data_IF_161358545794
#
_entry.id   IF_161358545794
#
_cell.length_a   1.000
_cell.length_b   1.000
_cell.length_c   1.000
_cell.angle_alpha   90.00
_cell.angle_beta   90.00
_cell.angle_gamma   90.00
#
_symmetry.space_group_name_H-M   'P 1'
#
loop_
_entity.id
_entity.type
_entity.pdbx_description
1 polymer ?
#
# COMPACT_ATOMS: atom_id res chain seq x y z
N UNK A 1 -28.16 17.40 42.74
CA UNK A 1 -28.44 16.55 41.16
C UNK A 1 -28.31 14.97 41.58
N UNK A 2 -29.60 14.42 42.18
CA UNK A 2 -29.96 12.77 42.30
C UNK A 2 -29.48 11.83 41.47
N UNK A 3 -28.47 11.02 42.25
CA UNK A 3 -27.94 10.05 40.93
C UNK A 3 -29.55 9.11 40.64
N UNK A 4 -29.43 8.83 39.17
CA UNK A 4 -30.18 8.04 38.30
C UNK A 4 -29.19 6.98 38.87
N UNK A 5 -29.23 5.65 39.37
CA UNK A 5 -28.61 4.44 38.93
C UNK A 5 -29.22 3.71 38.20
N UNK A 6 -28.41 3.22 37.42
CA UNK A 6 -28.65 2.23 36.08
C UNK A 6 -28.88 1.10 36.92
N UNK A 7 -30.70 0.57 36.59
CA UNK A 7 -30.92 -1.25 37.06
C UNK A 7 -29.80 -2.18 36.01
N UNK A 8 -29.56 -3.29 36.20
CA UNK A 8 -28.94 -4.14 35.73
C UNK A 8 -29.21 -4.88 34.60
N UNK A 9 -30.56 -4.18 34.57
CA UNK A 9 -31.20 -4.62 33.17
C UNK A 9 -31.30 -3.05 32.08
N UNK A 10 -31.17 -2.13 32.65
CA UNK A 10 -30.83 -0.96 31.91
C UNK A 10 -29.63 -0.42 31.21
N UNK A 11 -28.58 -1.42 32.37
CA UNK A 11 -27.09 -1.50 32.07
C UNK A 11 -26.62 -2.16 31.29
N UNK A 12 -27.11 -3.60 31.16
CA UNK A 12 -27.23 -4.89 30.27
C UNK A 12 -27.74 -3.92 28.52
N UNK A 13 -28.68 -3.78 28.69
CA UNK A 13 -29.16 -2.62 27.09
C UNK A 13 -28.06 -2.11 26.56
N UNK A 14 -27.61 -1.23 27.47
CA UNK A 14 -26.99 0.23 27.24
C UNK A 14 -25.36 -0.29 27.05
N UNK A 15 -25.22 -1.06 27.77
CA UNK A 15 -23.31 -1.83 27.73
C UNK A 15 -23.28 -3.37 26.44
N UNK A 16 -24.62 -3.81 25.99
CA UNK A 16 -24.47 -4.76 25.17
C UNK A 16 -23.94 -6.31 25.93
N UNK A 17 -23.37 -5.92 27.25
CA UNK A 17 -23.50 -7.31 28.20
C UNK A 17 -24.80 -7.83 28.75
N UNK A 18 -24.85 -9.11 28.47
CA UNK A 18 -26.33 -10.04 28.83
C UNK A 18 -26.02 -9.35 30.63
N UNK A 19 -27.16 -10.03 31.21
CA UNK A 19 -27.62 -9.85 32.37
C UNK A 19 -26.92 -10.72 33.44
N UNK A 20 -26.57 -11.73 32.79
CA UNK A 20 -25.74 -13.06 33.23
C UNK A 20 -24.60 -12.77 32.92
N UNK A 21 -24.20 -12.28 32.19
CA UNK A 21 -22.80 -12.05 32.12
C UNK A 21 -21.94 -10.85 33.03
N UNK A 22 -23.01 -9.35 33.48
CA UNK A 22 -23.13 -8.75 34.38
C UNK A 22 -22.52 -8.75 36.16
N UNK A 23 -23.35 -10.47 36.15
CA UNK A 23 -23.39 -11.08 37.65
C UNK A 23 -22.00 -11.89 37.71
N UNK A 24 -21.83 -12.30 36.24
CA UNK A 24 -20.36 -13.03 36.19
C UNK A 24 -19.30 -11.96 36.72
N UNK A 25 -19.07 -10.77 36.60
CA UNK A 25 -18.31 -9.37 36.29
C UNK A 25 -18.08 -9.11 37.91
N UNK A 26 -19.49 -9.44 38.28
CA UNK A 26 -19.62 -8.70 39.59
C UNK A 26 -18.76 -9.85 40.50
N UNK A 27 -19.31 -10.87 40.57
CA UNK A 27 -18.55 -12.17 41.63
C UNK A 27 -17.17 -12.34 40.92
N UNK A 28 -16.62 -11.68 39.79
CA UNK A 28 -15.27 -11.67 39.68
C UNK A 28 -14.56 -10.19 40.29
N UNK A 29 -15.44 -9.95 40.53
CA UNK A 29 -15.13 -8.34 41.17
C UNK A 29 -14.26 -7.39 40.06
N UNK A 30 -14.64 -8.22 38.76
CA UNK A 30 -14.33 -7.20 37.70
C UNK A 30 -15.52 -5.64 37.27
N UNK A 31 -16.57 -5.92 37.65
CA UNK A 31 -17.39 -4.27 37.60
C UNK A 31 -18.00 -5.19 38.52
N UNK A 32 -17.97 -4.28 40.00
CA UNK A 32 -19.21 -4.41 41.15
C UNK A 32 -19.69 -3.68 40.88
N UNK A 33 -21.29 -3.62 41.25
CA UNK A 33 -22.58 -2.86 41.56
C UNK A 33 -22.11 -1.58 42.50
N UNK A 34 -22.56 -1.18 41.93
CA UNK A 34 -22.59 0.47 43.11
C UNK A 34 -23.34 0.30 44.46
N UNK A 35 -24.08 -0.60 44.04
CA UNK A 35 -25.43 -0.99 45.61
C UNK A 35 -25.89 -1.92 44.91
N UNK A 36 -25.97 -3.06 45.84
CA UNK A 36 -27.65 -4.31 46.08
C UNK A 36 -28.30 -4.10 47.05
N UNK A 37 -29.64 -4.22 46.40
CA UNK A 37 -30.57 -4.70 47.59
C UNK A 37 -30.64 -5.65 48.12
N UNK A 38 -30.51 -5.40 49.86
CA UNK A 38 -30.06 -6.00 50.95
C UNK A 38 -31.43 -7.43 50.85
N UNK A 39 -32.95 -7.15 50.50
CA UNK A 39 -34.02 -7.77 50.51
C UNK A 39 -34.50 -8.72 49.30
N UNK A 40 -33.88 -7.85 48.10
CA UNK A 40 -33.76 -8.63 47.01
C UNK A 40 -32.95 -8.87 46.54
N UNK A 41 -31.68 -8.78 46.63
CA UNK A 41 -30.44 -8.85 45.98
C UNK A 41 -30.48 -8.13 44.42
N UNK A 42 -30.96 -6.67 44.36
CA UNK A 42 -31.08 -6.48 42.89
C UNK A 42 -29.91 -5.73 42.83
N UNK A 43 -29.20 -5.67 41.61
CA UNK A 43 -28.32 -4.53 41.51
C UNK A 43 -28.14 -3.37 40.80
N UNK A 44 -27.57 -2.51 41.07
CA UNK A 44 -27.78 -1.17 40.95
C UNK A 44 -26.43 -0.63 39.98
N UNK A 45 -25.71 0.37 39.08
CA UNK A 45 -24.61 0.71 38.97
C UNK A 45 -24.99 2.60 38.49
N UNK A 46 -24.19 2.68 39.12
CA UNK A 46 -23.79 4.39 38.94
C UNK A 46 -23.81 4.55 37.37
N UNK A 47 -23.87 5.49 36.37
CA UNK A 47 -23.47 6.35 34.91
C UNK A 47 -22.80 5.77 34.83
N UNK A 48 -21.33 6.32 35.58
CA UNK A 48 -19.79 5.95 35.07
C UNK A 48 -19.77 4.41 34.52
N UNK A 49 -20.53 3.56 35.47
CA UNK A 49 -19.84 2.24 35.32
C UNK A 49 -20.59 1.75 34.13
N UNK A 50 -21.19 2.40 33.43
CA UNK A 50 -21.69 2.26 31.61
C UNK A 50 -20.74 2.42 31.23
N UNK A 51 -19.41 3.33 31.14
CA UNK A 51 -18.46 3.69 30.42
C UNK A 51 -17.00 2.27 30.60
N UNK A 52 -17.44 2.12 31.81
CA UNK A 52 -16.87 0.77 31.92
C UNK A 52 -16.92 -0.56 31.79
N UNK A 53 -18.14 -0.73 31.65
CA UNK A 53 -18.95 -1.68 31.02
C UNK A 53 -18.70 -1.66 29.31
N UNK A 54 -18.42 -0.47 29.17
CA UNK A 54 -18.44 -1.00 27.36
C UNK A 54 -16.81 -0.77 27.44
N UNK A 55 -16.17 -0.19 27.92
CA UNK A 55 -14.99 -0.74 27.65
C UNK A 55 -14.50 -2.27 28.24
N UNK A 56 -15.36 -3.03 28.95
CA UNK A 56 -14.64 -3.80 28.63
C UNK A 56 -14.91 -4.94 28.21
N UNK A 57 -16.72 -4.66 27.31
CA UNK A 57 -17.05 -5.47 25.98
C UNK A 57 -16.00 -5.56 25.17
N UNK A 58 -15.51 -4.20 25.01
CA UNK A 58 -14.59 -3.58 24.25
C UNK A 58 -13.33 -5.03 24.04
N UNK A 59 -13.16 -4.94 25.82
CA UNK A 59 -11.45 -5.61 25.30
C UNK A 59 -11.99 -7.02 25.44
N UNK A 60 -13.38 -7.63 25.99
CA UNK A 60 -13.43 -8.55 25.54
C UNK A 60 -13.02 -9.61 24.38
N UNK A 61 -14.02 -8.50 23.45
CA UNK A 61 -14.18 -8.77 21.96
C UNK A 61 -12.05 -8.59 21.46
N UNK A 62 -11.41 -8.46 22.20
CA UNK A 62 -10.37 -8.44 21.29
C UNK A 62 -9.16 -9.07 22.26
N UNK A 63 -10.12 -9.96 22.93
CA UNK A 63 -9.58 -11.68 23.56
C UNK A 63 -8.56 -11.02 24.90
N UNK A 64 -8.72 -9.82 25.04
CA UNK A 64 -8.20 -9.52 26.31
C UNK A 64 -8.42 -10.68 27.65
N UNK A 65 -7.18 -11.14 28.63
CA UNK A 65 -7.43 -12.33 29.57
C UNK A 65 -8.86 -11.42 31.10
N UNK A 66 -9.13 -11.70 31.67
CA UNK A 66 -9.98 -11.16 32.75
C UNK A 66 -9.01 -10.80 33.56
N UNK A 67 -7.96 -10.87 33.85
CA UNK A 67 -6.92 -10.40 34.73
C UNK A 67 -6.28 -9.06 34.37
N UNK A 68 -6.12 -8.97 32.92
CA UNK A 68 -5.60 -7.68 32.19
C UNK A 68 -7.09 -6.77 32.16
N UNK A 69 -8.42 -7.36 31.83
CA UNK A 69 -9.23 -6.19 32.22
C UNK A 69 -9.36 -5.36 33.06
N UNK A 70 -9.24 -6.35 34.32
CA UNK A 70 -9.51 -5.85 35.43
C UNK A 70 -8.02 -5.08 35.99
N UNK A 71 -7.05 -4.90 35.49
CA UNK A 71 -5.65 -4.27 35.45
C UNK A 71 -5.91 -2.90 34.55
N UNK A 72 -6.74 -2.88 33.67
CA UNK A 72 -6.88 -1.73 32.68
C UNK A 72 -8.30 -0.76 33.78
N UNK A 73 -9.29 -1.55 34.59
CA UNK A 73 -10.24 -0.83 34.56
C UNK A 73 -10.01 -0.46 36.51
N UNK A 74 -9.27 -0.98 36.73
CA UNK A 74 -8.47 -0.46 37.99
C UNK A 74 -7.47 0.41 38.23
N UNK A 75 -6.80 0.78 36.74
CA UNK A 75 -5.70 1.74 36.73
C UNK A 75 -6.34 3.12 36.99
N UNK A 76 -5.52 4.25 38.05
CA UNK A 76 -5.72 5.38 38.25
C UNK A 76 -5.48 5.69 36.85
N UNK A 77 -6.50 6.88 36.61
CA UNK A 77 -6.01 8.15 35.75
C UNK A 77 -4.62 8.74 35.52
N UNK A 78 -4.51 8.51 34.33
CA UNK A 78 -2.62 8.84 34.51
C UNK A 78 -1.66 8.19 34.28
N UNK A 79 -2.28 7.27 35.27
CA UNK A 79 -0.73 6.29 35.86
C UNK A 79 0.02 5.59 34.72
N UNK A 80 -0.56 5.08 33.89
CA UNK A 80 0.23 4.36 32.63
C UNK A 80 0.11 2.92 33.01
N UNK A 81 -0.58 2.67 33.70
CA UNK A 81 -0.27 1.03 34.62
C UNK A 81 -1.67 0.57 32.86
N UNK A 82 -2.78 1.05 32.86
CA UNK A 82 -3.49 0.46 31.56
C UNK A 82 -3.09 0.32 30.32
N UNK A 83 -2.30 1.17 30.25
CA UNK A 83 -1.82 1.03 28.95
C UNK A 83 -0.51 0.35 29.00
N UNK A 84 0.26 0.29 29.94
CA UNK A 84 0.68 -0.73 29.58
C UNK A 84 0.91 -2.37 29.55
N UNK A 85 -0.37 -2.62 29.97
CA UNK A 85 -1.12 -3.93 30.00
C UNK A 85 -1.89 -4.09 28.70
N UNK A 86 -2.10 -2.91 27.63
CA UNK A 86 -2.95 -2.60 26.57
C UNK A 86 -1.59 -3.48 25.66
N UNK A 87 -0.44 -2.42 25.79
CA UNK A 87 0.67 -2.39 24.68
C UNK A 87 1.15 -3.77 25.23
N UNK A 88 1.01 -4.72 26.02
CA UNK A 88 1.33 -5.88 26.10
C UNK A 88 0.65 -6.59 25.45
N UNK A 89 -0.80 -6.44 25.63
CA UNK A 89 -1.48 -7.39 24.56
C UNK A 89 -1.38 -7.35 23.11
N UNK A 90 -1.61 -6.17 22.81
CA UNK A 90 -0.83 -5.44 21.31
C UNK A 90 0.38 -6.60 20.73
N UNK A 91 1.56 -6.58 21.63
CA UNK A 91 2.39 -7.20 21.30
C UNK A 91 2.28 -8.67 21.13
N UNK A 92 1.59 -9.17 22.10
CA UNK A 92 1.07 -10.53 22.02
C UNK A 92 0.62 -10.74 20.24
N UNK A 93 -0.52 -10.04 20.24
CA UNK A 93 -1.53 -10.40 19.49
C UNK A 93 -0.71 -10.08 18.02
N UNK A 94 0.23 -9.23 17.81
CA UNK A 94 1.20 -9.03 16.63
C UNK A 94 1.82 -10.11 16.51
N UNK A 95 2.56 -10.50 17.65
CA UNK A 95 3.32 -12.02 17.93
C UNK A 95 2.76 -13.14 16.97
N UNK A 96 1.53 -13.44 17.76
CA UNK A 96 0.69 -14.37 17.68
C UNK A 96 0.25 -14.85 16.25
N UNK A 97 -0.35 -12.90 15.44
CA UNK A 97 -0.62 -12.83 13.85
C UNK A 97 0.94 -13.27 13.16
N UNK A 98 2.10 -13.08 13.29
CA UNK A 98 3.47 -13.42 12.54
C UNK A 98 4.08 -14.88 12.65
N UNK A 99 3.53 -15.65 13.73
CA UNK A 99 3.75 -17.09 13.73
C UNK A 99 2.34 -17.15 13.16
N UNK A 100 1.09 -17.35 13.42
CA UNK A 100 0.40 -17.76 12.49
C UNK A 100 0.20 -17.73 11.07
N UNK A 101 1.44 -16.78 10.19
CA UNK A 101 1.32 -16.26 9.11
C UNK A 101 2.48 -17.10 8.76
N UNK A 102 3.64 -17.56 9.44
CA UNK A 102 4.67 -18.30 9.46
C UNK A 102 4.01 -19.73 9.28
N UNK A 103 3.08 -20.36 10.05
CA UNK A 103 2.00 -21.54 9.94
C UNK A 103 1.75 -21.58 8.81
N UNK A 104 1.11 -20.42 8.50
CA UNK A 104 0.22 -20.90 6.57
C UNK A 104 1.10 -21.17 5.59
N UNK A 105 2.22 -20.37 6.05
CA UNK A 105 3.24 -20.40 4.41
C UNK A 105 3.71 -22.06 4.67
N UNK A 106 4.15 -22.72 5.68
CA UNK A 106 4.39 -23.75 6.03
C UNK A 106 3.42 -24.83 5.20
N UNK A 107 1.99 -24.76 5.75
CA UNK A 107 0.85 -25.53 5.54
C UNK A 107 0.84 -24.96 3.96
N UNK A 108 0.84 -24.10 3.20
CA UNK A 108 0.71 -24.26 1.91
C UNK A 108 2.22 -24.36 1.28
N UNK A 109 3.47 -24.53 1.58
CA UNK A 109 4.94 -25.37 1.41
C UNK A 109 4.37 -27.02 1.00
N UNK A 110 3.48 -27.41 2.21
CA UNK A 110 3.28 -28.73 2.26
C UNK A 110 2.14 -29.08 1.57
N UNK A 111 1.60 -28.31 0.98
CA UNK A 111 0.25 -28.80 -0.19
C UNK A 111 0.54 -28.65 -1.36
N UNK A 112 1.96 -27.50 -1.82
CA UNK A 112 2.30 -27.69 -3.10
C UNK A 112 3.54 -28.61 -3.17
N UNK A 113 3.76 -29.34 -2.01
CA UNK A 113 4.66 -30.57 -2.51
C UNK A 113 3.51 -31.83 -2.57
N UNK A 114 2.84 -31.92 -1.87
CA UNK A 114 1.83 -33.02 -1.80
C UNK A 114 0.92 -33.21 -3.43
N UNK A 115 0.87 -32.15 -3.83
CA UNK A 115 0.39 -31.97 -5.47
C UNK A 115 0.68 -32.20 -6.56
N UNK A 116 2.37 -32.46 -6.50
CA UNK A 116 3.11 -32.60 -7.62
C UNK A 116 3.65 -34.25 -7.29
N UNK A 117 2.69 -35.10 -8.13
CA UNK A 117 3.85 -36.49 -8.67
C UNK A 117 4.27 -35.60 -9.91
N UNK A 118 5.37 -36.10 -10.33
CA UNK A 118 6.54 -35.78 -11.49
C UNK A 118 5.22 -35.99 -12.61
N UNK A 119 4.78 -34.80 -13.50
CA UNK A 119 4.21 -35.13 -15.11
C UNK A 119 4.69 -32.96 -15.73
N UNK A 120 5.21 -32.90 -16.18
CA UNK A 120 5.25 -31.41 -17.44
C UNK A 120 4.58 -30.91 -16.36
N UNK A 121 6.00 -29.40 -16.26
CA UNK A 121 4.97 -28.24 -15.91
C UNK A 121 4.79 -28.01 -17.45
N UNK A 122 3.92 -26.77 -17.84
CA UNK A 122 3.90 -26.13 -19.31
C UNK A 122 4.74 -25.66 -19.03
N UNK A 123 5.40 -25.30 -20.79
CA UNK A 123 6.53 -24.38 -20.98
C UNK A 123 6.45 -23.14 -20.78
N UNK A 124 6.80 -22.61 -19.63
CA UNK A 124 7.10 -21.20 -19.28
C UNK A 124 7.52 -20.45 -20.72
N UNK A 125 7.06 -19.45 -20.73
CA UNK A 125 7.83 -18.40 -21.95
C UNK A 125 9.39 -18.10 -20.99
N UNK A 126 10.59 -18.75 -21.93
CA UNK A 126 11.65 -18.09 -21.55
C UNK A 126 12.66 -16.82 -22.08
N UNK A 127 12.45 -16.24 -21.65
CA UNK A 127 12.90 -15.12 -21.85
C UNK A 127 14.53 -14.93 -21.67
N UNK A 128 15.46 -14.18 -22.49
CA UNK A 128 16.74 -13.86 -21.82
C UNK A 128 16.82 -12.49 -21.85
N UNK A 129 17.32 -11.15 -20.99
CA UNK A 129 16.97 -9.73 -20.66
C UNK A 129 18.80 -9.54 -20.48
N UNK A 130 19.42 -8.34 -20.93
CA UNK A 130 20.48 -8.18 -19.93
C UNK A 130 20.35 -6.96 -18.67
N UNK A 131 21.19 -8.05 -17.79
CA UNK A 131 20.74 -7.94 -16.00
C UNK A 131 20.56 -6.60 -16.08
N UNK A 132 21.57 -5.17 -15.98
CA UNK A 132 21.90 -4.20 -16.02
C UNK A 132 20.53 -4.04 -16.32
N UNK A 133 20.16 -3.53 -17.70
CA UNK A 133 19.07 -3.33 -18.24
C UNK A 133 17.56 -3.28 -17.24
N UNK A 134 17.70 -4.98 -17.17
CA UNK A 134 16.30 -5.22 -15.87
C UNK A 134 16.41 -5.01 -14.56
N UNK A 135 17.22 -4.67 -14.55
CA UNK A 135 17.88 -3.80 -12.87
C UNK A 135 17.29 -2.61 -13.00
N UNK A 136 17.80 -1.61 -13.74
CA UNK A 136 17.46 -0.41 -14.09
C UNK A 136 15.70 -0.26 -14.17
N UNK A 137 15.36 -1.00 -14.99
CA UNK A 137 13.58 -1.27 -15.46
C UNK A 137 13.03 -1.59 -14.39
N UNK A 138 13.27 -2.28 -13.54
CA UNK A 138 12.70 -2.46 -12.12
C UNK A 138 13.09 -1.35 -10.96
N UNK A 139 13.97 -0.52 -11.28
CA UNK A 139 13.99 0.50 -10.56
C UNK A 139 12.85 1.53 -10.74
N UNK A 140 12.78 1.92 -12.39
CA UNK A 140 12.52 2.57 -12.72
C UNK A 140 10.47 2.43 -12.64
N UNK A 141 9.79 1.15 -12.20
CA UNK A 141 8.85 0.85 -12.45
C UNK A 141 8.25 0.50 -10.81
N UNK A 142 8.99 -0.38 -9.76
CA UNK A 142 8.93 -0.50 -8.89
C UNK A 142 7.95 0.29 -8.01
N UNK A 143 8.48 1.40 -7.89
CA UNK A 143 8.11 2.78 -6.79
C UNK A 143 6.55 2.55 -7.20
N UNK A 144 5.92 2.35 -8.03
CA UNK A 144 4.53 2.96 -8.55
C UNK A 144 3.88 1.43 -8.03
N UNK A 145 4.11 0.65 -7.63
CA UNK A 145 3.54 -0.13 -7.24
C UNK A 145 2.55 -0.23 -6.30
N UNK A 146 1.17 -0.98 -5.97
CA UNK A 146 0.18 -1.23 -5.34
C UNK A 146 0.06 -1.28 -4.42
N UNK A 147 0.42 -0.86 -2.77
CA UNK A 147 0.29 -1.27 -1.13
C UNK A 147 -1.16 -1.59 -0.95
N UNK A 148 -2.31 -1.31 -1.35
CA UNK A 148 -3.56 -1.42 -1.01
C UNK A 148 -4.32 -2.69 -0.88
N UNK A 149 -4.37 -3.55 0.36
CA UNK A 149 -4.96 -5.30 0.38
C UNK A 149 -6.18 -5.30 -0.39
N UNK A 150 -7.07 -4.54 -0.77
CA UNK A 150 -8.32 -4.20 -1.43
C UNK A 150 -7.60 -4.02 -2.64
N UNK A 151 -6.60 -4.03 -3.31
CA UNK A 151 -6.41 -4.15 -4.54
C UNK A 151 -5.06 -5.21 -4.68
N UNK A 152 -5.58 -6.72 -5.01
CA UNK A 152 -4.31 -7.73 -5.18
C UNK A 152 -4.24 -7.38 -6.06
N UNK A 153 -4.50 -7.38 -7.65
CA UNK A 153 -3.75 -7.25 -8.67
C UNK A 153 -2.97 -5.63 -9.17
N UNK A 154 -2.81 -4.99 -8.42
CA UNK A 154 -1.79 -3.73 -7.91
C UNK A 154 -0.59 -4.20 -7.47
N UNK A 155 -0.30 -5.70 -6.77
CA UNK A 155 -0.05 -5.83 -5.12
C UNK A 155 1.59 -6.41 -5.96
N UNK A 156 2.05 -6.12 -7.25
CA UNK A 156 3.25 -6.27 -8.43
C UNK A 156 3.41 -5.85 -9.48
N UNK A 157 4.26 -6.17 -9.94
CA UNK A 157 4.70 -5.46 -11.42
C UNK A 157 4.49 -6.58 -12.59
N UNK A 158 3.69 -5.85 -13.59
CA UNK A 158 2.90 -6.36 -14.89
C UNK A 158 4.40 -7.05 -15.94
N UNK A 159 4.93 -8.12 -15.75
CA UNK A 159 6.09 -8.20 -17.13
C UNK A 159 5.37 -8.82 -18.58
N UNK A 160 5.38 -7.96 -19.33
CA UNK A 160 4.56 -8.48 -20.60
C UNK A 160 5.51 -8.44 -22.00
N UNK A 161 5.63 -9.41 -22.14
CA UNK A 161 5.99 -9.74 -23.44
C UNK A 161 5.64 -8.84 -24.63
N UNK A 162 6.64 -7.95 -25.11
CA UNK A 162 5.79 -7.27 -26.69
C UNK A 162 6.87 -7.19 -27.69
N UNK A 163 7.24 -8.67 -28.53
CA UNK A 163 8.12 -8.54 -29.72
C UNK A 163 9.25 -8.70 -28.83
N UNK A 164 10.62 -7.73 -29.77
CA UNK A 164 11.93 -7.88 -29.05
C UNK A 164 11.98 -7.03 -27.68
N UNK A 165 10.61 -6.87 -27.20
CA UNK A 165 11.39 -6.38 -25.42
C UNK A 165 10.52 -6.77 -24.39
N UNK A 166 10.71 -6.78 -23.34
CA UNK A 166 9.89 -7.08 -22.54
C UNK A 166 9.43 -5.67 -22.02
N UNK A 167 8.30 -5.23 -21.65
CA UNK A 167 7.50 -3.76 -20.80
C UNK A 167 7.63 -4.64 -19.59
N UNK A 168 8.05 -3.47 -18.77
CA UNK A 168 7.14 -3.80 -17.24
C UNK A 168 6.73 -2.41 -16.72
N UNK A 169 5.14 -3.12 -16.19
CA UNK A 169 4.21 -2.44 -16.27
C UNK A 169 3.95 -2.18 -14.31
N UNK A 170 4.15 -1.07 -13.44
CA UNK A 170 3.72 -0.74 -12.09
C UNK A 170 2.58 0.06 -12.30
N UNK A 171 1.71 0.39 -10.84
CA UNK A 171 0.34 0.74 -10.86
C UNK A 171 0.08 0.90 -9.61
N UNK A 172 -0.55 2.14 -9.01
CA UNK A 172 -1.29 1.94 -7.56
C UNK A 172 -2.42 2.90 -7.75
N UNK A 173 -2.79 3.03 -8.97
CA UNK A 173 -4.30 3.55 -9.54
C UNK A 173 -4.23 5.41 -9.68
N UNK A 174 -3.04 5.67 -8.41
CA UNK A 174 -2.52 7.45 -8.67
C UNK A 174 -2.21 7.44 -9.52
N UNK A 175 -1.12 6.74 -9.86
CA UNK A 175 0.55 6.95 -10.82
C UNK A 175 0.81 5.43 -11.42
N UNK A 176 1.19 5.36 -12.75
CA UNK A 176 1.58 4.19 -13.15
C UNK A 176 3.04 4.85 -13.67
N UNK A 177 3.87 3.35 -13.76
CA UNK A 177 5.42 3.42 -14.24
C UNK A 177 5.45 2.43 -15.43
N UNK A 178 6.30 3.05 -16.49
CA UNK A 178 6.62 2.25 -17.75
C UNK A 178 8.50 1.89 -17.91
N UNK A 179 8.57 0.92 -18.21
CA UNK A 179 9.70 0.53 -18.98
C UNK A 179 10.16 -0.78 -19.79
N UNK A 180 10.96 -0.49 -20.30
CA UNK A 180 10.98 -1.42 -21.60
C UNK A 180 12.40 -2.51 -21.78
N UNK A 181 12.80 -3.22 -21.81
CA UNK A 181 13.95 -3.60 -21.68
C UNK A 181 13.95 -4.66 -23.24
N UNK A 182 14.96 -4.89 -23.51
CA UNK A 182 15.51 -6.04 -24.91
C UNK A 182 15.42 -6.84 -23.98
N UNK A 183 14.15 -7.95 -24.70
CA UNK A 183 14.06 -9.32 -24.54
C UNK A 183 13.94 -10.27 -25.73
N UNK A 184 15.04 -11.59 -25.66
CA UNK A 184 15.48 -12.14 -26.34
C UNK A 184 14.65 -13.61 -26.36
N UNK A 185 13.87 -14.35 -26.81
CA UNK A 185 12.96 -15.41 -27.18
C UNK A 185 11.66 -15.06 -26.44
N UNK A 186 11.11 -13.52 -26.97
CA UNK A 186 9.87 -13.05 -26.89
C UNK A 186 9.21 -13.34 -27.91
N UNK A 187 8.16 -13.77 -27.95
CA UNK A 187 6.95 -14.31 -29.18
C UNK A 187 7.14 -12.82 -29.58
N UNK A 188 6.76 -13.14 -31.44
CA UNK A 188 6.36 -11.96 -32.60
C UNK A 188 5.09 -11.28 -31.84
N UNK A 189 4.07 -11.85 -31.34
CA UNK A 189 2.58 -11.52 -31.00
C UNK A 189 2.95 -11.06 -29.22
N UNK A 190 2.39 -9.98 -29.17
CA UNK A 190 1.96 -9.82 -27.75
C UNK A 190 1.19 -10.66 -27.01
N UNK A 191 1.67 -11.51 -25.73
CA UNK A 191 1.22 -12.15 -24.52
C UNK A 191 0.34 -11.66 -23.61
N UNK A 192 -0.39 -12.19 -23.06
CA UNK A 192 -1.17 -11.64 -21.84
C UNK A 192 0.45 -11.73 -20.91
N UNK A 193 0.60 -10.59 -19.83
CA UNK A 193 1.56 -10.53 -19.40
C UNK A 193 1.61 -11.30 -18.02
N UNK A 194 2.36 -11.14 -17.24
CA UNK A 194 2.99 -11.93 -16.25
C UNK A 194 2.30 -10.79 -14.39
N UNK A 195 1.99 -11.25 -13.97
CA UNK A 195 1.99 -10.27 -12.81
C UNK A 195 3.17 -11.09 -11.85
N UNK A 196 4.05 -10.23 -11.44
CA UNK A 196 5.14 -10.37 -10.77
C UNK A 196 5.37 -9.77 -9.19
N UNK A 197 4.72 -10.46 -8.13
CA UNK A 197 4.16 -10.38 -6.90
C UNK A 197 5.99 -9.71 -6.02
N UNK A 198 5.87 -8.28 -5.45
CA UNK A 198 6.10 -7.60 -4.87
C UNK A 198 7.66 -8.24 -3.99
N UNK A 199 7.17 -9.51 -3.47
CA UNK A 199 8.60 -10.27 -2.65
C UNK A 199 9.05 -11.33 -4.15
N UNK A 200 8.86 -11.25 -4.93
CA UNK A 200 9.70 -11.56 -6.13
C UNK A 200 11.00 -10.91 -7.16
N UNK A 201 10.00 -9.99 -7.17
CA UNK A 201 10.41 -8.31 -7.84
C UNK A 201 11.75 -7.62 -6.65
N UNK A 202 11.72 -8.10 -5.75
CA UNK A 202 12.28 -7.37 -4.41
C UNK A 202 13.74 -8.42 -4.39
N UNK A 203 13.60 -10.22 -4.34
CA UNK A 203 14.30 -11.18 -4.77
C UNK A 203 15.15 -10.77 -6.02
N UNK A 204 14.31 -10.47 -7.24
CA UNK A 204 15.52 -10.08 -8.59
C UNK A 204 15.83 -8.88 -8.49
N UNK A 205 15.40 -8.22 -8.08
CA UNK A 205 16.75 -7.20 -7.70
C UNK A 205 17.56 -6.82 -6.80
N UNK A 206 17.51 -7.71 -5.81
CA UNK A 206 18.94 -8.60 -5.01
C UNK A 206 19.70 -9.63 -5.79
N UNK A 207 18.68 -10.14 -6.58
CA UNK A 207 19.95 -11.01 -7.59
C UNK A 207 20.62 -10.45 -8.62
N UNK A 208 19.87 -9.56 -9.41
CA UNK A 208 20.57 -8.54 -10.46
C UNK A 208 21.51 -7.59 -9.62
N UNK A 209 21.60 -7.71 -8.39
CA UNK A 209 22.63 -6.68 -8.21
C UNK A 209 24.35 -7.01 -7.65
N UNK A 210 24.29 -8.35 -7.84
CA UNK A 210 25.87 -9.20 -8.21
C UNK A 210 26.25 -9.01 -9.28
N UNK A 211 25.72 -8.04 -10.60
CA UNK A 211 26.35 -8.06 -11.77
C UNK A 211 26.09 -8.86 -12.95
N UNK A 212 25.51 -9.99 -12.60
CA UNK A 212 25.62 -11.04 -13.79
C UNK A 212 25.22 -9.93 -15.37
N UNK A 213 25.77 -11.00 -16.59
CA UNK A 213 26.04 -10.27 -18.00
C UNK A 213 24.15 -10.20 -18.10
N UNK A 214 23.77 -11.33 -18.20
CA UNK A 214 22.44 -11.61 -18.79
C UNK A 214 21.49 -12.56 -17.13
N UNK A 215 20.22 -12.26 -17.93
CA UNK A 215 19.50 -12.93 -16.77
C UNK A 215 18.01 -13.95 -17.72
N UNK A 216 18.23 -15.17 -17.20
CA UNK A 216 17.02 -15.64 -17.68
C UNK A 216 15.69 -15.71 -17.03
N UNK A 217 14.47 -15.33 -17.56
CA UNK A 217 13.34 -15.55 -16.70
C UNK A 217 12.70 -16.41 -17.85
N UNK A 218 11.77 -17.42 -16.63
CA UNK A 218 10.51 -17.99 -17.45
C UNK A 218 9.12 -17.58 -16.74
N UNK A 219 8.21 -17.24 -17.75
CA UNK A 219 7.11 -16.68 -17.32
C UNK A 219 6.09 -17.86 -17.85
N UNK A 220 5.36 -18.06 -17.11
CA UNK A 220 3.74 -18.66 -17.16
C UNK A 220 2.73 -20.03 -16.57
N UNK A 221 2.45 -20.79 -16.29
CA UNK A 221 1.99 -21.71 -15.56
C UNK A 221 1.56 -21.28 -14.28
N UNK A 222 1.68 -19.77 -13.92
CA UNK A 222 1.43 -19.54 -12.33
C UNK A 222 2.41 -19.23 -11.82
N UNK A 223 3.35 -19.05 -12.45
CA UNK A 223 4.54 -19.21 -11.83
C UNK A 223 5.94 -18.11 -12.40
N UNK A 224 6.56 -17.33 -11.43
CA UNK A 224 7.67 -16.63 -12.59
C UNK A 224 8.90 -17.46 -11.46
N UNK A 225 10.15 -17.63 -12.60
CA UNK A 225 11.24 -17.89 -12.52
C UNK A 225 12.69 -17.00 -13.10
N UNK A 226 13.56 -17.13 -12.11
CA UNK A 226 14.69 -16.20 -12.97
C UNK A 226 15.95 -16.97 -12.02
N UNK A 227 16.94 -16.56 -13.21
CA UNK A 227 18.11 -17.03 -13.43
C UNK A 227 19.26 -16.31 -13.39
N UNK A 228 20.15 -16.08 -12.91
CA UNK A 228 21.24 -14.73 -13.25
C UNK A 228 22.79 -15.55 -12.40
N UNK A 229 23.72 -15.25 -12.75
CA UNK A 229 24.97 -15.58 -11.96
C UNK A 229 25.06 -16.88 -11.21
N UNK A 230 24.47 -17.91 -11.59
CA UNK A 230 24.21 -19.04 -11.50
C UNK A 230 23.45 -18.88 -10.10
N UNK A 231 22.63 -18.10 -9.95
CA UNK A 231 21.21 -18.21 -8.68
C UNK A 231 19.99 -18.18 -9.32
N UNK A 232 19.38 -18.84 -8.68
CA UNK A 232 17.96 -19.03 -9.01
C UNK A 232 17.12 -18.94 -8.18
N UNK A 233 15.90 -17.93 -8.15
CA UNK A 233 14.86 -17.68 -7.66
C UNK A 233 13.37 -18.16 -8.47
N UNK A 234 12.17 -18.55 -7.52
CA UNK A 234 11.07 -18.91 -7.91
C UNK A 234 10.00 -18.72 -7.19
N UNK A 235 9.04 -18.23 -7.66
CA UNK A 235 7.57 -17.85 -7.02
C UNK A 235 6.87 -17.98 -7.76
N UNK A 236 5.02 -18.21 -7.04
CA UNK A 236 3.82 -17.77 -7.90
C UNK A 236 3.64 -16.69 -9.05
N UNK A 237 3.14 -16.49 -9.55
CA UNK A 237 2.65 -15.19 -10.17
C UNK A 237 1.21 -14.98 -9.77
N UNK A 238 0.58 -13.36 -9.90
CA UNK A 238 -0.59 -13.06 -9.08
C UNK A 238 -1.39 -13.70 -10.29
N UNK A 239 -2.42 -14.31 -10.05
CA UNK A 239 -3.45 -15.06 -11.01
C UNK A 239 -4.48 -13.97 -10.86
N UNK A 240 -4.77 -12.37 -11.54
CA UNK A 240 -5.80 -11.37 -11.51
C UNK A 240 -5.43 -10.77 -12.76
N UNK A 241 -6.25 -10.03 -13.51
CA UNK A 241 -6.51 -9.43 -14.54
C UNK A 241 -6.02 -8.09 -13.69
N UNK A 242 -4.43 -7.46 -14.81
CA UNK A 242 -4.05 -6.46 -14.68
C UNK A 242 -4.88 -5.47 -15.33
N UNK A 243 -5.09 -3.95 -14.86
CA UNK A 243 -5.56 -2.95 -15.50
C UNK A 243 -5.30 -2.40 -16.52
N UNK A 244 -6.12 -1.90 -17.83
CA UNK A 244 -5.29 -1.61 -19.15
C UNK A 244 -4.44 -0.15 -19.32
N UNK A 245 -3.75 -0.41 -19.36
CA UNK A 245 -2.46 0.14 -19.64
C UNK A 245 -2.38 1.02 -20.97
N UNK A 246 -2.65 0.89 -21.94
CA UNK A 246 -2.54 1.44 -23.41
C UNK A 246 -3.32 2.56 -23.44
N UNK A 247 -4.35 2.49 -22.96
CA UNK A 247 -4.92 4.10 -22.86
C UNK A 247 -3.84 5.26 -22.26
N UNK A 248 -3.31 5.16 -21.26
CA UNK A 248 -2.57 5.68 -20.23
C UNK A 248 -1.44 6.22 -21.27
N UNK A 249 -1.06 5.70 -22.07
CA UNK A 249 0.30 5.78 -22.89
C UNK A 249 0.38 6.53 -23.94
N UNK A 250 -1.19 6.61 -24.27
CA UNK A 250 -1.56 7.81 -25.43
C UNK A 250 -1.85 8.84 -25.49
N UNK A 251 -0.60 10.04 -24.47
CA UNK A 251 -1.18 11.27 -23.96
C UNK A 251 -1.27 12.25 -25.07
N UNK A 252 -2.16 13.44 -24.58
CA UNK A 252 -1.81 14.67 -25.86
C UNK A 252 -1.62 15.82 -24.68
N UNK A 253 -0.41 15.76 -25.15
CA UNK A 253 -0.03 17.44 -23.99
C UNK A 253 -0.44 18.68 -24.55
N UNK A 254 -0.52 19.62 -24.03
CA UNK A 254 -0.77 21.29 -24.39
C UNK A 254 0.98 21.64 -24.11
N UNK A 255 1.80 21.40 -22.89
CA UNK A 255 2.76 21.59 -23.06
C UNK A 255 4.05 20.46 -23.02
N UNK A 256 5.32 21.04 -23.84
CA UNK A 256 5.85 20.17 -23.42
C UNK A 256 7.08 20.62 -22.77
N UNK A 257 8.17 20.51 -21.84
CA UNK A 257 8.73 21.34 -20.88
C UNK A 257 9.62 20.59 -21.24
N UNK A 258 11.25 20.66 -21.38
CA UNK A 258 12.47 19.87 -21.39
C UNK A 258 13.38 21.15 -20.32
N UNK A 259 13.72 20.16 -19.03
CA UNK A 259 14.44 20.79 -18.01
C UNK A 259 15.10 19.84 -17.25
N UNK A 260 16.59 20.41 -16.76
CA UNK A 260 17.23 19.56 -15.54
C UNK A 260 16.50 18.74 -14.42
N UNK A 261 16.86 17.48 -14.22
CA UNK A 261 15.87 16.57 -13.69
C UNK A 261 16.18 17.41 -12.50
N UNK A 262 17.23 17.45 -11.75
CA UNK A 262 17.73 18.03 -10.18
C UNK A 262 17.27 19.79 -9.77
N UNK A 263 16.82 20.80 -11.09
CA UNK A 263 16.29 22.03 -11.06
C UNK A 263 14.83 21.56 -10.47
N UNK A 264 14.28 20.62 -10.97
CA UNK A 264 12.67 20.30 -11.00
C UNK A 264 12.78 19.70 -9.81
N UNK A 265 13.82 18.82 -9.04
CA UNK A 265 13.33 18.16 -7.74
C UNK A 265 13.42 19.36 -7.01
N UNK A 266 14.39 20.37 -6.80
CA UNK A 266 15.29 21.02 -6.04
C UNK A 266 13.63 22.09 -6.16
N UNK A 267 12.87 22.07 -6.92
CA UNK A 267 12.13 23.12 -6.69
C UNK A 267 10.57 22.34 -6.24
N UNK A 268 10.69 20.80 -6.60
CA UNK A 268 9.32 20.30 -6.26
C UNK A 268 9.59 20.20 -4.34
N UNK A 269 10.80 19.78 -4.29
CA UNK A 269 11.01 19.67 -2.57
C UNK A 269 11.67 20.96 -1.87
N UNK A 270 11.59 22.17 -2.92
CA UNK A 270 11.54 23.47 -1.62
C UNK A 270 10.23 24.02 -2.34
N UNK A 271 9.30 23.83 -3.04
CA UNK A 271 8.51 24.80 -3.31
C UNK A 271 7.05 24.46 -2.37
N UNK A 272 6.39 25.22 -2.30
CA UNK A 272 5.35 25.78 -1.75
C UNK A 272 4.12 24.49 -2.19
N UNK A 273 3.55 24.07 -0.79
CA UNK A 273 2.46 23.08 -1.18
C UNK A 273 1.10 23.50 -0.70
N UNK A 274 0.53 22.71 -0.60
CA UNK A 274 -1.15 22.18 -0.06
C UNK A 274 -1.35 21.05 0.49
N UNK A 275 -1.81 21.06 1.67
CA UNK A 275 -2.64 19.49 1.76
C UNK A 275 -3.77 19.34 1.52
N UNK A 276 -4.02 18.29 0.74
CA UNK A 276 -5.80 17.52 0.55
C UNK A 276 -6.00 16.43 0.97
N UNK A 277 -7.37 16.20 0.83
CA UNK A 277 -7.43 14.76 1.25
C UNK A 277 -7.30 13.64 -0.05
N UNK A 278 -6.30 13.69 -0.72
CA UNK A 278 -6.96 13.17 -2.13
C UNK A 278 -5.61 12.09 -2.15
N UNK A 279 -5.22 11.58 -1.15
CA UNK A 279 -4.49 10.54 -1.10
C UNK A 279 -4.99 9.46 -1.36
N UNK A 280 -4.10 8.08 -0.95
CA UNK A 280 -4.91 7.07 -1.08
C UNK A 280 -6.05 6.74 0.00
N UNK A 281 -7.20 6.29 -0.09
CA UNK A 281 -8.18 5.94 1.03
C UNK A 281 -8.47 7.17 1.32
N UNK A 282 -8.66 8.33 0.93
CA UNK A 282 -9.07 9.93 1.46
C UNK A 282 -7.85 10.24 1.97
N UNK A 283 -6.74 9.76 2.45
CA UNK A 283 -5.92 10.82 3.19
C UNK A 283 -5.32 11.29 2.86
N UNK A 284 -5.00 12.96 3.64
CA UNK A 284 -4.30 13.82 3.77
C UNK A 284 -2.81 14.10 2.57
N UNK A 285 -2.36 14.24 1.61
CA UNK A 285 -1.49 14.63 0.50
C UNK A 285 -0.65 16.01 0.39
N UNK A 286 0.25 16.19 0.23
CA UNK A 286 0.92 17.49 -0.02
C UNK A 286 1.05 16.95 -1.49
N UNK A 287 0.40 18.66 -1.84
CA UNK A 287 0.01 18.13 -3.38
C UNK A 287 0.97 19.69 -3.97
N UNK A 288 1.40 19.55 -4.76
CA UNK A 288 2.94 20.70 -5.36
C UNK A 288 1.69 21.10 -7.15
N UNK A 289 1.59 22.22 -6.80
CA UNK A 289 0.81 22.96 -8.78
C UNK A 289 2.13 23.23 -9.23
N UNK A 290 1.92 22.70 -10.21
CA UNK A 290 3.45 22.63 -11.64
C UNK A 290 2.18 23.86 -12.64
N UNK A 291 3.14 25.22 -12.85
CA UNK A 291 2.55 25.95 -13.53
C UNK A 291 3.37 26.47 -15.00
N UNK A 292 3.12 25.93 -15.93
CA UNK A 292 3.45 26.46 -17.53
C UNK A 292 3.86 27.87 -16.97
N UNK A 293 4.83 28.25 -17.28
CA UNK A 293 5.01 29.95 -18.23
C UNK A 293 5.37 30.39 -19.14
N UNK A 294 4.47 31.65 -19.66
CA UNK A 294 4.89 31.76 -21.27
C UNK A 294 5.94 32.18 -21.99
N UNK A 295 7.34 31.86 -21.08
CA UNK A 295 8.74 31.58 -21.54
C UNK A 295 9.10 29.92 -21.70
N UNK A 296 8.11 29.27 -21.86
CA UNK A 296 8.14 27.99 -21.25
C UNK A 296 9.05 27.19 -20.79
N UNK A 297 9.31 27.96 -19.21
CA UNK A 297 9.51 27.43 -18.01
C UNK A 297 8.59 26.89 -17.39
N UNK A 298 9.01 26.09 -15.71
CA UNK A 298 8.28 25.46 -15.17
C UNK A 298 8.41 26.04 -14.23
N UNK A 299 6.94 26.62 -13.06
CA UNK A 299 7.52 27.29 -11.51
C UNK A 299 6.08 26.34 -10.90
N UNK A 300 6.76 26.20 -9.94
CA UNK A 300 5.94 25.45 -8.47
C UNK A 300 5.15 26.37 -7.50
N UNK A 301 4.14 26.18 -7.19
CA UNK A 301 3.60 27.24 -6.81
C UNK A 301 2.15 25.93 -5.65
N UNK A 302 1.57 27.14 -4.38
CA UNK A 302 0.93 26.54 -3.42
C UNK A 302 -0.48 27.09 -3.94
N UNK A 303 -0.29 27.22 -5.07
CA UNK A 303 -2.05 27.91 -5.65
C UNK A 303 -1.59 27.96 -7.19
N UNK A 304 -3.16 28.58 -7.83
CA UNK A 304 -2.75 29.39 -9.08
C UNK A 304 -2.72 31.06 -8.84
N UNK A 305 -1.35 31.47 -8.49
CA UNK A 305 -1.01 32.38 -8.14
C UNK A 305 -1.24 33.09 -9.77
N UNK A 306 -1.84 32.56 -11.09
CA UNK A 306 -1.58 32.96 -12.49
C UNK A 306 -1.81 32.64 -13.24
N UNK A 307 -2.52 31.22 -13.50
CA UNK A 307 -2.85 30.48 -14.68
C UNK A 307 -3.46 29.20 -13.43
N UNK A 308 -4.04 28.32 -15.04
CA UNK A 308 -4.68 27.44 -14.95
C UNK A 308 -3.25 26.10 -14.80
N UNK A 309 -2.80 26.04 -13.05
CA UNK A 309 -2.06 25.09 -12.59
C UNK A 309 -2.31 23.82 -12.43
N UNK A 310 -1.35 22.47 -12.73
CA UNK A 310 -1.63 21.07 -12.26
C UNK A 310 -1.25 20.86 -11.58
N UNK A 311 -1.92 20.51 -10.57
CA UNK A 311 -1.78 19.90 -9.34
C UNK A 311 -1.60 17.81 -9.31
N UNK A 312 -0.50 17.93 -8.37
CA UNK A 312 -0.14 16.70 -7.95
C UNK A 312 0.23 16.48 -6.65
N UNK A 313 0.06 14.74 -6.54
CA UNK A 313 0.84 14.29 -5.28
C UNK A 313 2.64 15.08 -5.43
N UNK A 314 3.02 15.72 -4.50
CA UNK A 314 4.39 15.85 -3.89
C UNK A 314 5.16 14.67 -3.97
N UNK A 315 4.87 13.56 -3.41
CA UNK A 315 5.82 12.27 -3.16
C UNK A 315 6.00 11.75 -4.33
N UNK A 316 4.70 11.54 -5.09
CA UNK A 316 4.55 10.79 -6.18
C UNK A 316 5.42 11.05 -7.19
N UNK A 317 5.23 12.80 -7.45
CA UNK A 317 5.98 13.63 -8.58
C UNK A 317 7.68 13.56 -7.72
N UNK A 318 7.78 13.12 -6.87
CA UNK A 318 9.44 13.14 -6.62
C UNK A 318 9.95 11.51 -6.79
N UNK A 319 9.47 10.98 -6.47
CA UNK A 319 9.12 9.36 -7.04
C UNK A 319 9.52 8.99 -8.46
N UNK A 320 9.03 9.59 -9.26
CA UNK A 320 8.84 9.55 -10.75
C UNK A 320 10.40 10.70 -10.91
N UNK A 321 10.70 11.43 -10.87
CA UNK A 321 11.53 12.36 -10.95
C UNK A 321 12.73 12.13 -10.10
N UNK A 322 13.20 11.00 -9.46
CA UNK A 322 14.18 10.02 -8.54
C UNK A 322 13.88 8.83 -9.59
N UNK A 323 13.54 8.43 -10.12
CA UNK A 323 13.32 7.51 -11.45
C UNK A 323 13.93 7.90 -12.65
N UNK A 324 13.65 9.19 -12.92
CA UNK A 324 14.48 9.58 -14.17
C UNK A 324 15.75 9.79 -14.07
N UNK A 325 16.18 9.71 -14.83
CA UNK A 325 18.40 9.96 -15.13
C UNK A 325 18.10 11.75 -14.59
N UNK A 326 19.43 12.23 -14.23
CA UNK A 326 19.77 13.17 -13.46
C UNK A 326 19.87 14.19 -14.67
N UNK A 327 20.28 14.03 -15.74
CA UNK A 327 20.12 14.96 -17.25
C UNK A 327 19.52 15.97 -17.85
N UNK A 328 18.32 15.10 -18.01
CA UNK A 328 16.88 15.95 -19.01
C UNK A 328 15.89 14.84 -18.45
N UNK A 329 14.82 15.74 -18.35
CA UNK A 329 13.61 15.41 -18.47
C UNK A 329 12.57 16.23 -19.40
N UNK A 330 11.58 15.67 -19.88
CA UNK A 330 10.40 15.75 -20.63
C UNK A 330 9.32 15.79 -19.78
N UNK A 331 8.82 16.98 -19.60
CA UNK A 331 7.23 16.55 -18.82
C UNK A 331 6.36 17.33 -19.92
N UNK A 332 5.18 16.30 -20.11
CA UNK A 332 4.04 16.10 -20.68
C UNK A 332 3.15 16.50 -20.17
N UNK A 333 2.66 17.71 -20.24
CA UNK A 333 1.69 18.54 -19.73
C UNK A 333 -0.24 18.99 -19.86
N UNK A 334 -1.13 17.90 -20.13
CA UNK A 334 -2.42 17.53 -20.57
C UNK A 334 -3.37 19.38 -19.97
N UNK A 335 -3.16 19.42 -18.96
CA UNK A 335 -4.15 20.10 -18.40
C UNK A 335 -4.65 19.53 -17.04
N UNK A 336 -5.54 20.62 -16.51
CA UNK A 336 -5.85 20.49 -14.89
C UNK A 336 -6.42 18.91 -14.12
N UNK A 337 -7.00 18.79 -15.24
CA UNK A 337 -7.93 17.36 -14.99
C UNK A 337 -7.09 16.35 -16.42
N UNK A 338 -5.98 16.39 -16.79
CA UNK A 338 -5.44 15.30 -17.06
C UNK A 338 -4.14 14.84 -16.92
N UNK A 339 -3.67 13.49 -17.22
CA UNK A 339 -2.47 13.11 -16.77
C UNK A 339 -1.42 13.66 -17.32
N UNK A 340 -0.44 13.84 -16.44
CA UNK A 340 1.10 14.35 -16.66
C UNK A 340 2.04 13.08 -16.69
N UNK A 341 2.52 12.76 -17.66
CA UNK A 341 3.99 12.51 -18.31
C UNK A 341 5.07 12.97 -17.45
N UNK A 342 6.24 11.95 -17.25
CA UNK A 342 7.56 12.33 -16.98
C UNK A 342 8.37 11.31 -17.88
N UNK A 343 9.31 11.77 -18.66
CA UNK A 343 9.71 11.07 -20.01
C UNK A 343 11.24 11.24 -19.91
N UNK A 344 12.41 10.32 -19.63
CA UNK A 344 13.78 10.17 -20.13
C UNK A 344 13.79 10.53 -21.75
N UNK A 345 14.34 11.22 -22.19
CA UNK A 345 14.65 11.56 -23.41
C UNK A 345 15.72 10.30 -23.88
N UNK A 346 16.78 9.92 -23.05
CA UNK A 346 17.59 8.85 -23.37
C UNK A 346 16.70 7.31 -23.63
N UNK A 347 15.74 6.92 -22.88
CA UNK A 347 15.08 5.99 -22.78
C UNK A 347 13.18 6.37 -23.09
N UNK A 348 13.03 6.31 -24.43
CA UNK A 348 11.34 6.33 -24.84
C UNK A 348 10.76 5.54 -24.35
N UNK A 349 10.86 4.24 -24.23
CA UNK A 349 9.94 3.13 -23.59
C UNK A 349 9.85 3.08 -21.80
N UNK A 350 10.84 3.98 -21.34
CA UNK A 350 10.81 4.26 -19.71
C UNK A 350 10.09 5.65 -19.55
N UNK A 351 9.10 5.43 -18.81
CA UNK A 351 8.37 7.13 -18.17
C UNK A 351 7.19 6.84 -16.91
N UNK A 352 6.98 8.01 -16.52
CA UNK A 352 6.03 7.96 -15.43
C UNK A 352 4.81 8.63 -15.37
N UNK A 353 3.54 8.18 -15.16
CA UNK A 353 2.48 9.19 -15.20
C UNK A 353 1.68 9.03 -13.94
N UNK A 354 1.70 10.44 -13.79
CA UNK A 354 0.54 10.90 -12.62
C UNK A 354 -0.52 11.43 -12.90
N UNK A 355 -1.73 11.14 -11.97
CA UNK A 355 -2.86 11.65 -12.12
C UNK A 355 -3.03 12.91 -11.58
N UNK A 356 -3.75 13.69 -12.33
CA UNK A 356 -4.14 15.16 -11.35
C UNK A 356 -4.80 14.79 -10.37
N UNK A 357 -4.43 15.95 -9.23
CA UNK A 357 -4.85 16.20 -7.89
C UNK A 357 -6.06 16.96 -8.35
N UNK A 358 -7.86 17.14 -8.30
CA UNK A 358 -8.58 18.16 -8.47
C UNK A 358 -7.71 19.05 -6.91
N UNK A 359 -7.82 20.40 -7.50
CA UNK A 359 -7.70 21.45 -6.17
C UNK A 359 -9.32 21.79 -6.18
N UNK A 360 -9.82 22.25 -5.37
CA UNK A 360 -11.19 22.57 -4.51
C UNK A 360 -10.78 24.20 -5.14
N UNK A 361 -11.98 24.37 -6.03
CA UNK A 361 -12.57 25.74 -6.06
C UNK A 361 -12.91 26.96 -5.48
N UNK A 362 -12.12 27.97 -5.77
CA UNK A 362 -11.67 29.31 -4.85
C UNK A 362 -12.90 29.44 -4.29
N UNK A 363 -13.66 29.56 -3.38
CA UNK A 363 -14.93 30.37 -2.63
C UNK A 363 -14.64 31.69 -2.22
#
# INVERSE_FOLDING_TARGET
MESELHSIGALSRASGLGVGTLRYYDSAQVLAPAWVDPQTGYRWYRPDQLADARLLARLRRVGLPLAGIRAVLGAAPGSGAGHQVLDAHLRRLEDGLADARRELSLIRTMIDQREQPMTTTPAGLRLAVPAGELAAALEAVRFAVGSDPEQPSLAGVLFEPDGPVLRLVATDRYRMAFAEVPATGAPEQPTAGTIVPTPLVDALRALLAAGPAEAVLTLGGGRVRAEAGGHRIEGAALDFDYPDHRAVTRLEPRHRITLPADELRTAVATGATRTLPSGPHGADCEVSVLVPTPDGRLAVAAGPAGGPGIAVNRDYLLDALAAGRPEQLLLELGGPIAPLAVRSPGRPGTFSVLMPVRLPEAS
#
